data_IF_340642153440
#
_entry.id   IF_340642153440
#
_cell.length_a   1.000
_cell.length_b   1.000
_cell.length_c   1.000
_cell.angle_alpha   90.00
_cell.angle_beta   90.00
_cell.angle_gamma   90.00
#
_symmetry.space_group_name_H-M   'P 1'
#
loop_
_entity.id
_entity.type
_entity.pdbx_description
1 polymer ?
#
# COMPACT_ATOMS: atom_id res chain seq x y z
N UNK A 1 -43.72 67.57 -58.55
CA UNK A 1 -42.63 68.77 -59.47
C UNK A 1 -41.56 68.40 -58.17
N UNK A 2 -40.12 68.84 -58.29
CA UNK A 2 -39.05 68.94 -58.11
C UNK A 2 -39.36 69.54 -56.34
N UNK A 3 -38.07 68.92 -55.38
CA UNK A 3 -36.94 69.06 -55.74
C UNK A 3 -35.93 68.48 -54.07
N UNK A 4 -35.18 67.86 -54.93
CA UNK A 4 -33.66 67.57 -53.36
C UNK A 4 -33.51 68.66 -52.94
N UNK A 5 -33.50 68.71 -51.58
CA UNK A 5 -32.41 68.89 -50.56
C UNK A 5 -31.50 68.42 -49.62
N UNK A 6 -30.51 67.90 -49.75
CA UNK A 6 -29.60 67.44 -48.46
C UNK A 6 -29.24 68.29 -47.43
N UNK A 7 -29.29 67.81 -46.13
CA UNK A 7 -28.65 68.41 -45.07
C UNK A 7 -27.94 67.17 -43.86
N UNK A 8 -27.11 67.06 -44.38
CA UNK A 8 -25.74 66.36 -42.76
C UNK A 8 -24.81 67.39 -42.06
N UNK A 9 -24.49 67.44 -41.52
CA UNK A 9 -24.86 66.70 -40.01
C UNK A 9 -25.11 67.37 -38.25
N UNK A 10 -25.43 66.61 -37.46
CA UNK A 10 -24.59 67.26 -36.15
C UNK A 10 -23.99 66.16 -35.54
N UNK A 11 -23.01 66.26 -35.29
CA UNK A 11 -21.80 65.19 -34.26
C UNK A 11 -22.08 65.69 -32.85
N UNK A 12 -22.80 64.79 -32.31
CA UNK A 12 -23.06 64.50 -30.62
C UNK A 12 -21.98 63.73 -30.53
N UNK A 13 -20.71 63.99 -29.47
CA UNK A 13 -20.22 62.97 -28.73
C UNK A 13 -20.44 62.71 -27.27
N UNK A 14 -20.43 61.71 -27.21
CA UNK A 14 -20.89 60.83 -26.10
C UNK A 14 -19.82 59.90 -25.66
N UNK A 15 -19.18 60.07 -23.61
CA UNK A 15 -17.88 59.68 -23.89
C UNK A 15 -18.53 57.77 -23.45
N UNK A 16 -17.49 57.27 -23.82
CA UNK A 16 -17.66 55.43 -23.20
C UNK A 16 -16.33 55.74 -21.82
N UNK A 17 -18.07 55.49 -20.96
CA UNK A 17 -17.44 54.61 -19.50
C UNK A 17 -16.83 53.47 -19.88
N UNK A 18 -15.78 53.00 -19.61
CA UNK A 18 -15.38 51.65 -19.74
C UNK A 18 -15.18 51.24 -18.20
N UNK A 19 -16.36 50.41 -18.09
CA UNK A 19 -16.38 50.01 -16.62
C UNK A 19 -15.18 49.04 -16.84
N UNK A 20 -13.85 48.70 -16.02
CA UNK A 20 -13.06 47.95 -15.94
C UNK A 20 -13.65 47.20 -14.90
N UNK A 21 -14.46 45.68 -15.39
CA UNK A 21 -14.44 45.02 -14.46
C UNK A 21 -13.14 44.15 -14.06
N UNK A 22 -12.59 44.71 -12.68
CA UNK A 22 -11.09 43.40 -12.32
C UNK A 22 -11.70 42.39 -11.79
N UNK A 23 -11.40 41.36 -13.16
CA UNK A 23 -11.72 40.19 -12.81
C UNK A 23 -10.31 39.77 -11.52
N UNK A 24 -10.86 39.68 -10.27
CA UNK A 24 -10.23 38.86 -9.69
C UNK A 24 -9.79 37.60 -9.92
N UNK A 25 -9.06 36.48 -10.20
CA UNK A 25 -8.22 35.98 -9.89
C UNK A 25 -8.34 35.62 -9.18
N UNK A 26 -8.87 34.91 -8.55
CA UNK A 26 -8.27 34.11 -7.38
C UNK A 26 -7.32 32.43 -8.13
N UNK A 27 -6.37 32.86 -8.09
CA UNK A 27 -5.50 31.47 -8.64
C UNK A 27 -5.90 30.29 -7.80
N UNK A 28 -6.84 29.50 -8.10
CA UNK A 28 -6.43 28.23 -7.75
C UNK A 28 -5.45 27.50 -8.23
N UNK A 29 -4.66 27.82 -7.52
CA UNK A 29 -3.41 26.66 -7.21
C UNK A 29 -3.80 25.37 -7.04
N UNK A 30 -3.48 24.74 -8.31
CA UNK A 30 -3.28 23.14 -8.54
C UNK A 30 -2.67 23.12 -7.12
N UNK A 31 -3.44 21.89 -6.19
CA UNK A 31 -3.79 21.10 -5.42
C UNK A 31 -3.08 19.88 -6.21
N UNK A 32 -1.78 19.65 -6.30
CA UNK A 32 -1.29 18.83 -6.84
C UNK A 32 -1.98 17.61 -5.69
N UNK A 33 -2.58 16.33 -6.49
CA UNK A 33 -3.55 15.49 -5.26
C UNK A 33 -2.26 14.78 -4.69
N UNK A 34 -2.28 15.10 -3.06
CA UNK A 34 -1.48 14.69 -2.08
C UNK A 34 -1.19 13.25 -2.13
N UNK A 35 -0.12 12.41 -2.65
CA UNK A 35 0.47 12.03 -3.23
C UNK A 35 0.47 11.20 -1.46
N UNK A 36 -0.65 10.43 -1.39
CA UNK A 36 -0.54 9.48 0.43
C UNK A 36 0.71 9.09 0.64
N UNK A 37 2.12 9.47 1.57
CA UNK A 37 3.15 9.12 1.60
C UNK A 37 2.77 7.78 2.58
N UNK A 38 2.90 6.54 1.69
CA UNK A 38 2.95 5.35 2.84
C UNK A 38 3.55 5.69 4.42
N UNK A 39 3.04 4.40 4.95
CA UNK A 39 3.79 4.40 6.38
C UNK A 39 5.50 3.94 6.71
N UNK A 40 6.03 3.93 6.29
CA UNK A 40 7.55 3.76 7.32
C UNK A 40 7.32 2.73 8.82
N UNK A 41 7.40 1.27 8.85
CA UNK A 41 6.99 0.64 9.64
C UNK A 41 8.77 0.13 10.10
N UNK A 42 8.77 0.79 11.31
CA UNK A 42 10.31 0.35 11.89
C UNK A 42 10.45 -0.82 12.96
N UNK A 43 11.21 -1.99 12.85
CA UNK A 43 11.42 -3.05 13.70
C UNK A 43 12.62 -2.51 14.36
N UNK A 44 12.47 -2.22 15.65
CA UNK A 44 13.78 -1.75 16.23
C UNK A 44 14.67 -2.84 16.04
N UNK A 45 16.08 -2.73 16.16
CA UNK A 45 17.18 -4.06 16.82
C UNK A 45 16.75 -4.69 17.92
N UNK A 46 16.93 -5.74 18.28
CA UNK A 46 16.82 -6.39 19.33
C UNK A 46 15.15 -7.11 19.70
N UNK A 47 14.47 -6.54 18.66
CA UNK A 47 12.68 -6.42 18.89
C UNK A 47 11.99 -7.57 17.63
N UNK A 48 11.02 -7.87 17.92
CA UNK A 48 10.55 -8.74 16.80
C UNK A 48 9.20 -8.09 15.68
N UNK A 49 8.62 -6.85 16.69
CA UNK A 49 7.58 -6.61 16.31
C UNK A 49 7.65 -4.98 15.84
N UNK A 50 6.47 -4.45 15.12
CA UNK A 50 6.43 -2.60 14.95
C UNK A 50 5.06 -2.33 15.75
N UNK A 51 4.94 -1.31 16.61
CA UNK A 51 4.20 -1.02 17.75
C UNK A 51 2.95 -0.19 16.11
N UNK A 52 1.91 -0.91 16.77
CA UNK A 52 0.36 -0.73 15.53
C UNK A 52 -0.89 -0.27 16.43
N UNK A 53 -1.61 0.47 16.26
CA UNK A 53 -3.24 -0.13 16.70
C UNK A 53 -4.02 -1.25 16.33
N UNK A 54 -4.48 -1.90 16.93
CA UNK A 54 -5.65 -3.29 16.55
C UNK A 54 -6.52 -2.28 15.46
N UNK A 55 -6.39 -2.86 13.98
CA UNK A 55 -7.86 -2.51 13.27
C UNK A 55 -8.36 -3.62 12.56
N UNK A 56 -9.37 -3.63 12.89
CA UNK A 56 -11.05 -5.04 12.51
C UNK A 56 -11.08 -4.63 11.18
N UNK A 57 -10.26 -5.63 10.47
CA UNK A 57 -11.60 -5.23 8.88
C UNK A 57 -12.55 -6.30 8.44
N UNK A 58 -12.69 -6.25 7.88
CA UNK A 58 -13.89 -7.06 6.90
C UNK A 58 -14.14 -6.74 5.78
N UNK A 59 -12.63 -7.78 5.25
CA UNK A 59 -12.74 -7.70 3.30
C UNK A 59 -12.38 -8.69 2.93
N UNK A 60 -12.53 -8.86 2.03
CA UNK A 60 -11.97 -9.89 0.70
C UNK A 60 -11.15 -9.84 -0.08
N UNK A 61 -10.43 -8.39 -0.15
CA UNK A 61 -9.34 -8.21 -0.66
C UNK A 61 -8.24 -6.99 -0.30
N UNK A 62 -6.84 -7.25 0.09
CA UNK A 62 -6.31 -6.23 0.82
C UNK A 62 -5.00 -5.91 0.13
N UNK A 63 -5.12 -4.85 -0.81
CA UNK A 63 -4.21 -4.19 -1.95
C UNK A 63 -3.51 -3.73 -1.42
N UNK A 64 -1.61 -3.65 -1.36
CA UNK A 64 -0.72 -2.69 -0.85
C UNK A 64 0.61 -2.62 -1.60
N UNK A 65 1.09 -1.29 -1.74
CA UNK A 65 2.59 -1.49 -2.22
C UNK A 65 3.30 -1.35 -1.19
N UNK A 66 4.80 -2.21 -1.19
CA UNK A 66 6.09 -2.20 -0.16
C UNK A 66 7.06 -1.88 -1.27
N UNK A 67 7.56 -1.28 -0.39
CA UNK A 67 9.24 -0.71 -0.57
C UNK A 67 10.35 -1.22 0.24
N UNK A 68 11.37 -1.77 0.35
CA UNK A 68 12.43 -2.31 1.40
C UNK A 68 13.58 -1.40 0.61
N UNK A 69 14.62 -0.60 2.03
CA UNK A 69 15.60 -0.11 1.51
C UNK A 69 16.83 -0.92 2.54
N UNK A 70 18.09 -0.48 2.20
CA UNK A 70 19.13 -1.33 2.58
C UNK A 70 19.22 -1.62 4.18
N UNK A 71 18.32 -1.33 4.89
CA UNK A 71 18.23 -1.90 5.97
C UNK A 71 17.45 -3.58 6.26
N UNK A 72 17.02 -3.87 5.10
CA UNK A 72 16.17 -5.43 4.85
C UNK A 72 17.41 -6.20 5.00
N UNK A 73 18.83 -5.83 4.82
CA UNK A 73 20.00 -6.86 4.35
C UNK A 73 20.06 -7.04 5.82
N UNK A 74 19.79 -8.42 6.24
CA UNK A 74 20.31 -8.76 7.23
C UNK A 74 20.98 -10.41 7.05
N UNK A 75 21.89 -10.47 8.56
CA UNK A 75 22.79 -12.06 8.83
C UNK A 75 21.58 -12.57 10.24
N UNK A 76 20.92 -13.98 10.16
CA UNK A 76 20.68 -14.52 11.40
C UNK A 76 22.10 -14.51 12.41
N UNK A 77 21.87 -14.93 13.67
CA UNK A 77 22.70 -15.54 14.32
C UNK A 77 22.91 -17.12 14.29
N UNK A 78 21.53 -17.83 14.37
CA UNK A 78 21.92 -19.25 13.47
C UNK A 78 21.92 -19.26 12.19
N UNK A 79 23.15 -19.73 11.13
CA UNK A 79 22.63 -19.36 9.98
C UNK A 79 21.33 -20.31 9.68
N UNK A 80 21.03 -21.64 10.27
CA UNK A 80 19.99 -22.20 10.31
C UNK A 80 18.67 -21.43 10.27
N UNK A 81 18.70 -20.39 10.84
CA UNK A 81 17.08 -19.58 10.77
C UNK A 81 17.35 -18.18 9.73
N UNK A 82 18.10 -18.57 8.76
CA UNK A 82 18.51 -17.46 7.97
C UNK A 82 16.92 -17.61 6.83
N UNK A 83 16.61 -18.84 6.20
CA UNK A 83 15.71 -19.23 5.71
C UNK A 83 14.24 -19.11 6.27
N UNK A 84 14.30 -18.76 7.51
CA UNK A 84 12.49 -18.64 8.23
C UNK A 84 12.52 -17.37 7.33
N UNK A 85 10.98 -17.23 7.37
CA UNK A 85 9.79 -16.16 6.91
C UNK A 85 9.50 -15.42 7.99
N UNK A 86 9.86 -14.21 8.02
CA UNK A 86 9.25 -12.62 8.44
C UNK A 86 8.58 -12.36 7.84
N UNK A 87 7.38 -11.90 8.36
CA UNK A 87 5.57 -11.65 8.40
C UNK A 87 5.59 -10.44 8.09
N UNK A 88 5.05 -10.06 6.87
CA UNK A 88 4.87 -8.25 6.25
C UNK A 88 3.39 -8.37 6.66
N UNK A 89 2.87 -8.14 5.74
CA UNK A 89 1.47 -7.20 5.33
C UNK A 89 0.08 -8.26 5.33
N UNK A 90 -0.88 -8.48 5.84
CA UNK A 90 -1.70 -8.81 5.92
C UNK A 90 -3.16 -8.91 6.83
N UNK A 91 -3.84 -10.01 7.34
CA UNK A 91 -4.84 -9.88 8.13
C UNK A 91 -5.09 -10.95 8.82
N UNK A 92 -5.60 -11.29 10.04
CA UNK A 92 -6.67 -12.46 10.81
C UNK A 92 -7.67 -12.69 9.82
N UNK A 93 -8.15 -13.97 10.11
CA UNK A 93 -8.92 -14.44 9.38
C UNK A 93 -10.37 -15.24 10.24
N UNK A 94 -11.27 -15.98 9.40
CA UNK A 94 -12.44 -16.57 10.44
C UNK A 94 -13.02 -16.40 11.62
N UNK A 95 -12.14 -14.81 12.12
CA UNK A 95 -12.99 -14.36 13.34
C UNK A 95 -12.09 -14.62 14.24
N UNK A 96 -10.84 -15.25 13.94
CA UNK A 96 -9.94 -16.74 14.73
C UNK A 96 -8.79 -15.45 15.40
N UNK A 97 -7.80 -15.83 16.22
CA UNK A 97 -6.71 -15.60 16.38
C UNK A 97 -5.95 -15.84 15.26
N UNK A 98 -4.48 -15.04 14.78
CA UNK A 98 -4.02 -15.37 13.73
C UNK A 98 -2.96 -16.21 13.98
N UNK A 99 -2.57 -16.49 14.37
CA UNK A 99 -1.99 -18.14 14.51
C UNK A 99 -3.01 -19.40 14.09
N UNK A 100 -4.16 -19.43 14.96
CA UNK A 100 -5.13 -20.49 14.21
C UNK A 100 -5.80 -20.02 12.31
N UNK A 101 -5.80 -19.00 11.91
CA UNK A 101 -6.15 -18.53 10.81
C UNK A 101 -5.62 -17.13 10.21
N UNK A 102 -4.91 -16.99 9.43
CA UNK A 102 -4.23 -16.04 8.98
C UNK A 102 -3.86 -15.62 7.80
N UNK A 103 -3.81 -14.75 6.73
CA UNK A 103 -3.17 -14.68 5.65
C UNK A 103 -2.46 -13.48 5.68
N UNK A 104 -0.98 -13.69 5.19
CA UNK A 104 0.00 -12.32 5.23
C UNK A 104 1.27 -12.93 4.17
N UNK A 105 1.58 -11.43 3.22
CA UNK A 105 2.92 -11.82 2.79
C UNK A 105 3.98 -12.00 3.97
N UNK A 106 4.96 -12.58 3.40
CA UNK A 106 6.55 -12.83 4.14
C UNK A 106 7.02 -12.52 3.49
N UNK A 107 8.42 -12.14 4.34
CA UNK A 107 9.69 -11.65 3.50
C UNK A 107 10.69 -12.11 4.34
N UNK A 108 11.54 -12.30 3.23
CA UNK A 108 13.37 -12.43 3.86
C UNK A 108 14.58 -12.40 3.19
N UNK A 109 15.51 -12.11 3.89
CA UNK A 109 17.11 -11.77 2.99
C UNK A 109 17.43 -13.02 2.95
N UNK A 110 17.90 -13.59 1.58
CA UNK A 110 18.27 -14.97 1.62
C UNK A 110 18.99 -14.95 0.17
N UNK A 111 20.27 -15.82 0.32
CA UNK A 111 20.86 -16.34 -0.86
C UNK A 111 21.06 -14.78 -1.58
N UNK A 112 21.69 -13.89 -0.82
CA UNK A 112 21.95 -12.40 -1.58
C UNK A 112 20.47 -11.47 -2.55
N UNK A 113 19.47 -12.26 -1.88
CA UNK A 113 17.78 -11.79 -2.39
C UNK A 113 17.42 -11.01 -1.43
N UNK A 114 16.36 -10.06 -1.71
CA UNK A 114 15.01 -9.73 -0.87
C UNK A 114 13.93 -10.66 -1.57
N UNK A 115 13.57 -11.58 -0.86
CA UNK A 115 12.37 -12.68 -1.43
C UNK A 115 10.94 -12.24 -0.40
N UNK A 116 9.53 -12.13 -1.54
CA UNK A 116 8.29 -12.22 -0.88
C UNK A 116 7.92 -13.41 -1.08
N UNK A 117 6.84 -14.00 -0.09
CA UNK A 117 6.45 -14.90 0.41
C UNK A 117 5.29 -15.11 0.23
N UNK A 118 4.32 -16.17 0.21
CA UNK A 118 2.83 -16.36 0.69
C UNK A 118 3.10 -16.66 2.06
N UNK A 119 2.43 -16.54 2.69
CA UNK A 119 2.43 -17.06 4.57
C UNK A 119 0.96 -17.30 5.23
N UNK A 120 0.62 -18.37 5.34
CA UNK A 120 -0.84 -18.50 5.91
C UNK A 120 -1.17 -19.60 7.15
N UNK A 121 -1.88 -19.24 8.28
CA UNK A 121 -2.26 -20.32 9.08
C UNK A 121 -3.23 -20.59 8.44
N UNK A 122 -3.48 -21.75 8.62
CA UNK A 122 -5.12 -22.52 8.21
C UNK A 122 -5.23 -23.70 9.47
N UNK A 123 -6.14 -23.77 10.52
CA UNK A 123 -6.47 -24.54 11.43
C UNK A 123 -5.16 -24.49 12.69
N UNK A 124 -3.97 -23.69 12.62
CA UNK A 124 -2.94 -23.44 13.25
C UNK A 124 -2.12 -24.24 12.64
N UNK A 125 -2.07 -24.45 11.63
CA UNK A 125 -1.08 -25.13 10.48
C UNK A 125 -0.21 -23.78 9.57
N UNK A 126 0.59 -23.72 10.14
CA UNK A 126 1.43 -22.82 9.22
C UNK A 126 1.82 -23.41 7.65
N UNK A 127 2.06 -22.56 6.67
CA UNK A 127 2.63 -22.55 5.18
C UNK A 127 2.90 -21.49 4.82
N UNK A 128 4.08 -21.60 3.97
CA UNK A 128 5.35 -20.72 3.31
C UNK A 128 5.51 -20.94 1.96
N UNK A 129 5.09 -19.94 1.25
CA UNK A 129 5.60 -20.63 -0.38
C UNK A 129 6.30 -19.48 -1.07
N UNK A 130 7.36 -19.40 -1.99
CA UNK A 130 8.35 -18.51 -2.80
C UNK A 130 7.43 -17.90 -3.60
N UNK A 131 7.37 -16.53 -3.31
CA UNK A 131 6.61 -15.74 -4.67
C UNK A 131 7.32 -15.17 -5.63
N UNK A 132 8.31 -14.39 -5.36
CA UNK A 132 9.31 -14.25 -6.10
C UNK A 132 10.62 -13.10 -5.93
N UNK A 133 11.28 -12.96 -5.97
CA UNK A 133 12.28 -11.92 -5.80
C UNK A 133 12.27 -10.36 -6.11
N UNK A 134 12.65 -9.41 -5.16
CA UNK A 134 12.47 -8.41 -5.46
C UNK A 134 13.60 -7.13 -5.46
N UNK A 135 13.65 -6.57 -5.81
CA UNK A 135 15.16 -5.27 -5.84
C UNK A 135 14.88 -4.38 -4.51
N UNK A 136 16.05 -4.18 -3.52
CA UNK A 136 15.53 -2.93 -2.73
C UNK A 136 15.31 -1.55 -3.58
N UNK A 137 14.79 -0.54 -2.73
CA UNK A 137 14.09 0.97 -3.15
C UNK A 137 13.34 1.25 -4.11
N UNK A 138 12.87 -0.22 -4.82
CA UNK A 138 11.75 -0.31 -5.81
C UNK A 138 10.69 -0.46 -5.02
N UNK A 139 9.52 -0.03 -5.86
CA UNK A 139 8.39 -0.08 -4.71
C UNK A 139 7.34 -1.27 -5.77
N UNK A 140 6.40 -2.21 -4.98
CA UNK A 140 6.08 -3.17 -5.46
C UNK A 140 4.37 -3.42 -5.26
N UNK A 141 3.37 -3.61 -5.92
CA UNK A 141 2.43 -3.64 -5.73
C UNK A 141 1.64 -5.60 -5.23
N UNK A 142 1.64 -5.39 -4.53
CA UNK A 142 1.00 -7.13 -3.42
C UNK A 142 -0.55 -6.75 -3.12
N UNK A 143 -1.26 -8.01 -3.83
CA UNK A 143 -2.54 -8.33 -3.67
C UNK A 143 -2.91 -9.62 -2.75
N UNK A 144 -3.89 -9.49 -1.92
CA UNK A 144 -4.04 -10.86 -1.20
C UNK A 144 -5.66 -10.79 -1.05
N UNK A 145 -6.30 -11.77 -1.95
CA UNK A 145 -7.81 -11.94 -2.47
C UNK A 145 -8.18 -13.53 -1.72
N UNK A 146 -9.21 -13.30 -0.91
CA UNK A 146 -9.67 -14.26 0.30
C UNK A 146 -10.94 -15.03 -0.85
N UNK A 147 -11.04 -16.05 -1.30
CA UNK A 147 -12.43 -16.82 -1.76
C UNK A 147 -12.83 -17.44 -0.70
N UNK A 148 -13.93 -18.57 -0.98
CA UNK A 148 -14.63 -19.17 0.18
C UNK A 148 -13.65 -20.46 0.53
N UNK A 149 -12.92 -20.72 -0.35
CA UNK A 149 -11.72 -21.65 0.10
C UNK A 149 -10.08 -21.34 -0.34
N UNK A 150 -9.66 -20.40 -1.04
CA UNK A 150 -8.29 -20.04 -1.41
C UNK A 150 -8.24 -18.39 -0.62
N UNK A 151 -6.93 -18.65 -0.29
CA UNK A 151 -5.94 -17.34 -0.18
C UNK A 151 -5.20 -17.22 -1.69
N UNK A 152 -5.26 -16.30 -2.45
CA UNK A 152 -4.31 -15.82 -3.52
C UNK A 152 -3.65 -14.83 -3.44
N UNK A 153 -2.17 -14.76 -3.64
CA UNK A 153 -1.07 -13.85 -3.41
C UNK A 153 -0.70 -13.73 -4.66
N UNK A 154 -0.79 -12.09 -4.99
CA UNK A 154 -0.16 -11.67 -5.98
C UNK A 154 0.73 -10.71 -5.75
N UNK A 155 1.73 -10.83 -6.51
CA UNK A 155 2.84 -9.75 -6.75
C UNK A 155 3.23 -9.49 -8.56
N UNK A 156 2.90 -8.47 -9.41
CA UNK A 156 2.75 -8.40 -10.76
C UNK A 156 2.52 -9.15 -11.19
N UNK A 157 2.80 -10.66 -12.05
CA UNK A 157 2.31 -11.34 -13.27
C UNK A 157 2.76 -12.93 -11.92
N UNK A 158 2.97 -12.77 -10.88
CA UNK A 158 3.18 -14.01 -10.41
C UNK A 158 2.08 -14.21 -9.35
N UNK A 159 1.78 -15.29 -9.38
CA UNK A 159 0.55 -15.59 -7.98
C UNK A 159 0.80 -17.19 -7.47
N UNK A 160 0.21 -16.97 -6.05
CA UNK A 160 0.72 -18.37 -5.25
C UNK A 160 -0.88 -18.53 -4.33
N UNK A 161 -1.37 -19.70 -4.17
CA UNK A 161 -2.46 -20.18 -3.42
C UNK A 161 -2.28 -20.89 -2.17
N UNK A 162 -3.03 -20.51 -1.43
CA UNK A 162 -2.77 -21.47 -0.52
C UNK A 162 -4.76 -21.74 0.14
N UNK A 163 -4.98 -22.56 1.05
CA UNK A 163 -6.00 -23.08 1.39
C UNK A 163 -6.71 -22.23 2.56
N UNK A 164 -7.27 -21.84 2.45
CA UNK A 164 -8.77 -21.04 3.20
C UNK A 164 -9.37 -21.92 4.35
N UNK A 165 -9.74 -22.07 5.55
CA UNK A 165 -10.76 -22.44 6.82
C UNK A 165 -11.39 -22.27 6.52
N UNK A 166 -11.96 -20.73 6.55
CA UNK A 166 -13.26 -20.25 6.19
C UNK A 166 -14.26 -19.81 5.21
N UNK A 167 -15.10 -19.87 4.79
CA UNK A 167 -15.90 -19.59 3.81
C UNK A 167 -16.51 -18.06 3.74
N UNK A 168 -17.26 -17.21 2.52
CA UNK A 168 -17.69 -15.89 3.16
C UNK A 168 -16.58 -14.45 3.04
N UNK A 169 -16.76 -13.74 3.70
CA UNK A 169 -16.35 -12.59 3.59
C UNK A 169 -14.97 -12.54 4.67
N UNK A 170 -13.71 -12.08 4.31
CA UNK A 170 -12.43 -12.32 5.45
C UNK A 170 -13.27 -11.13 6.19
N UNK A 171 -12.61 -11.95 7.65
CA UNK A 171 -12.87 -11.30 9.28
C UNK A 171 -11.87 -11.60 9.90
N UNK A 172 -11.58 -10.40 10.76
CA UNK A 172 -10.08 -10.38 11.38
C UNK A 172 -9.73 -8.80 11.85
N UNK A 173 -8.27 -9.02 11.61
CA UNK A 173 -7.55 -7.75 12.14
C UNK A 173 -6.59 -7.49 11.49
N UNK A 174 -5.97 -6.35 10.76
CA UNK A 174 -4.95 -6.07 10.09
C UNK A 174 -3.53 -6.61 10.60
N UNK A 175 -2.91 -7.34 10.19
CA UNK A 175 -1.62 -7.59 10.49
C UNK A 175 -0.41 -7.25 9.85
N UNK A 176 0.76 -6.55 10.92
CA UNK A 176 1.49 -5.71 10.08
C UNK A 176 3.28 -6.43 10.32
N UNK A 177 4.50 -5.51 10.08
CA UNK A 177 5.80 -6.08 9.73
C UNK A 177 6.19 -7.02 11.07
N UNK A 178 7.04 -8.12 11.09
CA UNK A 178 7.34 -8.55 12.29
C UNK A 178 8.67 -9.53 12.18
N UNK A 179 9.78 -9.76 12.56
CA UNK A 179 10.56 -9.72 12.49
C UNK A 179 11.11 -11.85 12.91
N UNK A 180 11.45 -12.68 12.32
CA UNK A 180 11.48 -13.97 12.73
C UNK A 180 10.80 -14.42 13.70
N UNK A 181 10.60 -15.52 15.04
CA UNK A 181 10.30 -16.15 15.29
C UNK A 181 10.84 -16.46 16.57
N UNK A 182 12.16 -17.17 16.67
CA UNK A 182 12.94 -17.55 17.24
C UNK A 182 14.05 -16.29 17.80
N UNK A 183 14.77 -15.66 16.72
CA UNK A 183 15.52 -14.70 16.21
C UNK A 183 15.03 -13.63 16.68
N UNK A 184 15.58 -12.22 17.51
CA UNK A 184 15.08 -10.30 17.07
C UNK A 184 16.11 -10.53 15.89
N UNK A 185 15.32 -9.05 15.31
CA UNK A 185 16.13 -8.36 13.98
C UNK A 185 17.72 -7.83 14.67
N UNK A 186 18.71 -8.06 13.79
CA UNK A 186 19.96 -8.06 14.66
C UNK A 186 20.29 -6.26 14.47
N UNK A 187 19.64 -5.88 13.74
CA UNK A 187 19.34 -4.37 13.57
C UNK A 187 18.37 -3.30 13.28
N UNK A 188 18.05 -2.08 12.81
CA UNK A 188 16.80 -1.63 12.76
C UNK A 188 16.59 -1.94 11.73
N UNK A 189 15.44 -2.29 11.05
CA UNK A 189 14.70 -2.52 9.70
C UNK A 189 13.73 -1.69 9.41
N UNK A 190 13.77 -1.25 8.08
CA UNK A 190 12.38 -0.05 7.56
C UNK A 190 11.87 -0.94 6.26
N UNK A 191 10.58 -0.59 6.42
CA UNK A 191 9.68 -0.80 5.76
C UNK A 191 8.52 -0.07 5.59
N UNK A 192 8.60 0.48 4.56
CA UNK A 192 7.33 1.13 3.50
C UNK A 192 6.52 0.75 2.90
N UNK A 193 5.28 0.94 3.62
CA UNK A 193 4.07 -0.04 3.38
C UNK A 193 3.21 1.75 2.82
N UNK A 194 1.99 1.80 1.79
CA UNK A 194 1.01 1.89 1.53
C UNK A 194 0.12 0.79 0.87
N UNK A 195 -0.98 1.44 1.97
CA UNK A 195 -2.67 0.67 1.56
C UNK A 195 -3.23 0.94 0.34
N UNK A 196 -3.47 0.47 -0.68
CA UNK A 196 -3.97 0.83 -1.90
C UNK A 196 -5.78 0.44 -1.76
N UNK A 197 -6.57 1.40 -2.10
CA UNK A 197 -7.87 1.62 -1.88
C UNK A 197 -8.46 0.74 -2.99
#
# INVERSE_FOLDING_TARGET
MKSIVNKVPLLLAMPFLLLSCEVVEDAIKPQNPEVEEGTTYVINMGGHETTNPLKLITANTMRFEVAFDSTAIYSTKDPNNQADINKLFGMSDCGTFHHDNSARFGWRWYKNKLELHAYSYKGSKNTSTFITAIDLKKTYTCELTLTDTKYIYKVGEKTVEHDRACTGEGKGYQLYPYFGGDETAPHEIKIKIKVVK
#
